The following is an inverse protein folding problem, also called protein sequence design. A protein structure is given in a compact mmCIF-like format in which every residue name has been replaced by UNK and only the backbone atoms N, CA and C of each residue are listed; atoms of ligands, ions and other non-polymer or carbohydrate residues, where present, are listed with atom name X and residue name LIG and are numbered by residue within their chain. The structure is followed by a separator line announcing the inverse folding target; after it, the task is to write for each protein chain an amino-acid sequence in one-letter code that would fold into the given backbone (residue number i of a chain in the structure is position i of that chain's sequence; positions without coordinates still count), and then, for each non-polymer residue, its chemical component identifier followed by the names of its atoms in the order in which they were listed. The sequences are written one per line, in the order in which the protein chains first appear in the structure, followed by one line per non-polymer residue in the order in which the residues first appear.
data_IF_504703223310
#
_entry.id   IF_504703223310
#
_cell.length_a   1.000
_cell.length_b   1.000
_cell.length_c   1.000
_cell.angle_alpha   90.00
_cell.angle_beta   90.00
_cell.angle_gamma   90.00
#
_symmetry.space_group_name_H-M   'P 1'
#
loop_
_entity.id
_entity.type
_entity.pdbx_description
1 polymer ?
#
# COMPACT_ATOMS: atom_id res chain seq x y z
N UNK A 1 5.59 11.23 -15.76
CA UNK A 1 5.28 10.31 -14.53
C UNK A 1 5.27 10.60 -13.90
N UNK A 2 3.91 10.17 -12.45
CA UNK A 2 3.55 11.37 -11.72
C UNK A 2 4.03 10.19 -10.20
N UNK A 3 3.99 11.31 -9.68
CA UNK A 3 4.46 10.84 -8.13
C UNK A 3 3.54 10.55 -6.97
N UNK A 4 3.47 9.20 -6.55
CA UNK A 4 2.71 8.61 -5.62
C UNK A 4 3.13 8.66 -4.30
N UNK A 5 2.67 9.27 -3.39
CA UNK A 5 3.08 8.69 -1.45
C UNK A 5 2.25 7.29 -1.22
N UNK A 6 3.37 6.74 -0.81
CA UNK A 6 2.58 5.48 -0.63
C UNK A 6 3.43 5.15 1.11
N UNK A 7 2.40 4.38 1.84
CA UNK A 7 3.28 4.23 3.13
C UNK A 7 2.63 3.06 3.55
N UNK A 8 3.46 2.11 3.97
CA UNK A 8 3.31 0.77 4.65
C UNK A 8 3.11 0.60 5.99
N UNK A 9 2.18 0.11 6.52
CA UNK A 9 1.38 0.28 8.23
C UNK A 9 1.69 -1.03 8.54
N UNK A 10 1.90 -1.37 9.60
CA UNK A 10 1.89 -2.56 10.47
C UNK A 10 0.37 -2.48 10.89
N UNK A 11 -0.78 -3.02 10.45
CA UNK A 11 -2.44 -3.02 11.22
C UNK A 11 -2.39 -3.49 12.54
N UNK A 12 -3.43 -2.95 13.37
CA UNK A 12 -3.35 -4.09 14.44
C UNK A 12 -2.30 -4.32 15.92
N UNK A 13 -1.10 -3.81 15.77
CA UNK A 13 0.05 -3.72 16.40
C UNK A 13 0.91 -2.44 16.38
N UNK A 14 1.97 -2.44 17.80
CA UNK A 14 2.80 -1.34 17.82
C UNK A 14 4.12 -1.77 17.56
N UNK A 15 4.21 -2.86 17.36
CA UNK A 15 5.45 -4.23 16.76
C UNK A 15 6.10 -4.26 15.45
N UNK A 16 6.96 -3.60 14.96
CA UNK A 16 7.67 -4.21 13.65
C UNK A 16 7.05 -5.45 12.76
N UNK A 17 6.31 -5.58 12.02
CA UNK A 17 6.39 -6.85 11.32
C UNK A 17 5.64 -7.81 11.92
N UNK A 18 4.18 -7.21 12.53
CA UNK A 18 3.31 -8.08 12.93
C UNK A 18 2.52 -7.34 12.87
N UNK A 19 0.86 -8.14 13.31
CA UNK A 19 -0.07 -7.58 13.06
C UNK A 19 -0.57 -7.95 11.07
N UNK A 20 -0.98 -7.22 10.37
CA UNK A 20 -1.56 -7.07 9.45
C UNK A 20 -0.98 -6.13 8.14
N UNK A 21 0.02 -6.26 7.48
CA UNK A 21 0.76 -5.34 6.10
C UNK A 21 -0.54 -4.86 5.32
N UNK A 22 -0.41 -3.44 5.82
CA UNK A 22 -1.22 -2.69 4.80
C UNK A 22 -0.85 -1.62 3.92
N UNK A 23 -0.64 -1.70 2.95
CA UNK A 23 -0.51 -0.41 1.81
C UNK A 23 -1.27 0.20 2.06
N UNK A 24 -0.58 1.96 2.09
CA UNK A 24 -1.71 2.91 1.81
C UNK A 24 -1.39 3.95 0.84
N UNK A 25 -1.98 4.36 -0.24
CA UNK A 25 -1.80 5.28 -1.22
C UNK A 25 -2.71 6.82 -1.15
N UNK A 26 -1.71 7.72 -0.95
CA UNK A 26 -2.58 9.29 -0.68
C UNK A 26 -2.70 9.37 -2.00
N UNK A 27 -3.57 10.67 -2.28
CA UNK A 27 -4.36 10.90 -3.46
C UNK A 27 -4.77 10.14 -4.17
N UNK A 28 -5.40 9.42 -3.98
CA UNK A 28 -5.94 8.17 -4.49
C UNK A 28 -7.21 8.75 -5.40
N UNK A 29 -7.58 9.63 -5.17
CA UNK A 29 -8.61 10.56 -5.90
C UNK A 29 -8.05 10.77 -7.63
N UNK A 30 -6.66 10.48 -7.96
CA UNK A 30 -5.74 10.72 -9.08
C UNK A 30 -5.80 9.39 -9.67
N UNK A 31 -5.99 8.31 -9.44
CA UNK A 31 -6.05 7.16 -9.98
C UNK A 31 -7.32 6.57 -10.25
N UNK A 32 -7.34 6.04 -11.40
CA UNK A 32 -8.41 5.13 -12.11
C UNK A 32 -8.15 3.20 -10.94
N UNK A 33 -9.40 3.09 -11.48
CA UNK A 33 -9.57 1.62 -10.58
C UNK A 33 -9.22 0.52 -10.70
N UNK A 34 -8.68 0.67 -12.33
CA UNK A 34 -7.37 -0.11 -13.25
C UNK A 34 -5.92 0.07 -12.41
N UNK A 35 -5.43 1.16 -12.14
CA UNK A 35 -4.46 1.75 -11.11
C UNK A 35 -4.68 1.89 -10.17
N UNK A 36 -5.49 1.74 -8.98
CA UNK A 36 -5.49 1.34 -7.48
C UNK A 36 -5.15 -0.33 -7.80
N UNK A 37 -5.99 -1.26 -8.77
CA UNK A 37 -5.49 -2.76 -8.93
C UNK A 37 -4.46 -2.98 -9.30
N UNK A 38 -3.84 -2.69 -10.37
CA UNK A 38 -2.84 -2.32 -10.96
C UNK A 38 -1.65 -2.37 -9.01
N UNK A 39 -1.66 -1.26 -8.82
CA UNK A 39 -0.81 -0.87 -7.49
C UNK A 39 -1.34 -1.66 -6.00
N UNK A 40 -2.39 -1.87 -6.02
CA UNK A 40 -2.26 -3.20 -5.09
C UNK A 40 -1.50 -4.42 -5.23
N UNK A 41 -1.38 -4.97 -6.87
CA UNK A 41 -0.91 -6.06 -6.53
C UNK A 41 0.45 -6.13 -6.32
N UNK A 42 1.52 -4.63 -6.50
CA UNK A 42 3.10 -4.58 -6.64
C UNK A 42 3.03 -4.39 -5.22
N UNK A 43 2.77 -3.54 -4.56
CA UNK A 43 2.69 -3.23 -2.87
C UNK A 43 2.05 -3.87 -2.16
N UNK A 44 1.18 -5.14 -2.25
CA UNK A 44 0.82 -6.04 -1.83
C UNK A 44 2.00 -7.01 -1.74
N UNK A 45 2.06 -7.37 -2.71
CA UNK A 45 3.31 -8.41 -3.13
C UNK A 45 4.77 -7.75 -2.57
N UNK A 46 4.77 -6.75 -2.69
CA UNK A 46 6.28 -6.15 -1.87
C UNK A 46 6.38 -6.64 -0.35
N UNK A 47 5.04 -7.10 0.37
CA UNK A 47 4.97 -7.54 1.51
C UNK A 47 4.86 -8.66 2.43
N UNK A 48 5.39 -9.58 0.94
CA UNK A 48 5.62 -10.91 1.36
C UNK A 48 6.95 -10.98 1.79
N UNK A 49 7.61 -10.78 2.70
CA UNK A 49 9.07 -11.50 3.51
C UNK A 49 9.34 -12.77 3.89
#
# INVERSE_FOLDING_TARGET
MRKLKVFQADAFTNTHFAGNPAGVVFDAHLLTDMEMQYLSLHLIEMCKC
#
